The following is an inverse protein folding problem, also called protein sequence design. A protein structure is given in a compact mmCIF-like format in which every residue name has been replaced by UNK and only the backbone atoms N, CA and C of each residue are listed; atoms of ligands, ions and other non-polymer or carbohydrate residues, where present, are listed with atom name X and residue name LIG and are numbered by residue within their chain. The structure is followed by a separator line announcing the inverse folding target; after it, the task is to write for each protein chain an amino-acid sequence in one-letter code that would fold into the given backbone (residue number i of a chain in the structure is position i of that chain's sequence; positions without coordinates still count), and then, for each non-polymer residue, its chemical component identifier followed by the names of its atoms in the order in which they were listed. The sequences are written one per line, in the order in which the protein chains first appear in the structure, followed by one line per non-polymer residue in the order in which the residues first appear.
data_IF_979591373730
#
_entry.id   IF_979591373730
#
_cell.length_a   1.000
_cell.length_b   1.000
_cell.length_c   1.000
_cell.angle_alpha   90.00
_cell.angle_beta   90.00
_cell.angle_gamma   90.00
#
_symmetry.space_group_name_H-M   'P 1'
#
loop_
_entity.id
_entity.type
_entity.pdbx_description
1 polymer ?
#
# COMPACT_ATOMS: atom_id res chain seq x y z
N UNK A 1 -16.41 -100.14 2.81
CA UNK A 1 -14.81 -99.17 2.63
C UNK A 1 -14.56 -100.31 1.15
N UNK A 2 -14.16 -98.81 0.24
CA UNK A 2 -13.27 -99.09 -0.66
C UNK A 2 -13.75 -98.51 -2.05
N UNK A 3 -13.03 -97.04 -2.55
CA UNK A 3 -13.48 -96.40 -3.42
C UNK A 3 -12.28 -95.54 -3.71
N UNK A 4 -11.28 -95.16 -4.51
CA UNK A 4 -11.38 -96.27 -5.96
C UNK A 4 -10.37 -95.25 -6.58
N UNK A 5 -9.15 -96.01 -6.65
CA UNK A 5 -8.21 -95.23 -7.41
C UNK A 5 -8.07 -94.77 -8.76
N UNK A 6 -8.79 -93.73 -9.42
CA UNK A 6 -8.95 -93.87 -10.71
C UNK A 6 -7.35 -92.73 -11.04
N UNK A 7 -6.47 -93.23 -11.56
CA UNK A 7 -5.42 -92.97 -11.82
C UNK A 7 -5.88 -92.42 -13.63
N UNK A 8 -6.02 -91.18 -14.29
CA UNK A 8 -6.11 -90.86 -15.66
C UNK A 8 -4.23 -90.47 -15.81
N UNK A 9 -4.05 -91.72 -16.55
CA UNK A 9 -3.07 -91.53 -17.33
C UNK A 9 -3.04 -90.36 -18.60
N UNK A 10 -2.77 -89.02 -18.75
CA UNK A 10 -3.02 -88.61 -20.02
C UNK A 10 -1.56 -88.52 -20.95
N UNK A 11 -1.64 -89.11 -22.17
CA UNK A 11 -1.02 -88.70 -22.60
C UNK A 11 -0.15 -87.72 -23.33
N UNK A 12 1.29 -87.64 -22.92
CA UNK A 12 2.34 -86.79 -23.35
C UNK A 12 2.53 -86.07 -24.96
N UNK A 13 1.66 -85.02 -25.00
CA UNK A 13 1.96 -84.44 -26.33
C UNK A 13 3.24 -83.86 -26.84
N UNK A 14 3.99 -84.47 -27.05
CA UNK A 14 5.70 -83.51 -27.74
C UNK A 14 5.18 -82.28 -28.17
N UNK A 15 5.10 -81.27 -27.72
CA UNK A 15 4.70 -79.67 -28.14
C UNK A 15 6.27 -79.82 -29.11
N UNK A 16 6.33 -79.33 -29.91
CA UNK A 16 7.28 -78.66 -30.88
C UNK A 16 7.74 -77.50 -30.40
N UNK A 17 9.10 -77.07 -29.64
CA UNK A 17 9.84 -75.96 -29.42
C UNK A 17 10.01 -75.14 -30.43
N UNK A 18 9.34 -73.53 -30.20
CA UNK A 18 9.63 -72.76 -31.39
C UNK A 18 10.84 -72.32 -30.85
N UNK A 19 11.72 -71.76 -31.89
CA UNK A 19 13.23 -71.50 -31.45
C UNK A 19 12.75 -69.98 -31.67
N UNK A 20 13.29 -69.48 -30.26
CA UNK A 20 13.09 -68.08 -30.02
C UNK A 20 13.83 -67.60 -28.73
N UNK A 21 14.78 -66.65 -28.66
CA UNK A 21 15.54 -67.12 -27.48
C UNK A 21 15.53 -65.30 -27.12
N UNK A 22 14.13 -64.87 -26.57
CA UNK A 22 13.72 -63.91 -25.76
C UNK A 22 13.83 -64.35 -24.49
N UNK A 23 14.37 -63.51 -23.72
CA UNK A 23 14.93 -63.48 -21.80
C UNK A 23 13.52 -63.64 -21.89
N UNK A 24 13.00 -64.81 -20.85
CA UNK A 24 12.39 -66.06 -20.02
C UNK A 24 11.93 -64.03 -19.02
N UNK A 25 10.39 -63.89 -19.55
CA UNK A 25 9.88 -62.68 -18.71
C UNK A 25 9.57 -63.90 -17.32
N UNK A 26 10.65 -64.01 -16.06
CA UNK A 26 10.45 -64.51 -14.97
C UNK A 26 9.43 -63.81 -14.36
N UNK A 27 8.20 -63.76 -14.68
CA UNK A 27 6.80 -63.66 -12.99
C UNK A 27 7.14 -64.11 -12.33
N UNK A 28 8.31 -63.76 -11.05
CA UNK A 28 8.44 -63.78 -9.63
C UNK A 28 7.09 -63.60 -9.06
N UNK A 29 6.31 -64.39 -8.58
CA UNK A 29 5.04 -64.67 -8.12
C UNK A 29 5.47 -65.03 -6.38
N UNK A 30 6.06 -64.08 -6.00
CA UNK A 30 6.98 -63.51 -5.00
C UNK A 30 5.54 -62.53 -3.79
N UNK A 31 5.02 -63.12 -3.06
CA UNK A 31 3.93 -62.20 -2.29
C UNK A 31 5.05 -61.40 -1.45
N UNK A 32 5.08 -60.10 -2.24
CA UNK A 32 6.17 -58.86 -1.62
C UNK A 32 5.42 -58.56 -0.22
N UNK A 33 5.46 -59.13 0.67
CA UNK A 33 5.21 -58.90 1.99
C UNK A 33 6.12 -57.47 2.87
N UNK A 34 5.33 -56.12 2.95
CA UNK A 34 5.95 -55.10 3.35
C UNK A 34 5.39 -54.71 4.62
N UNK A 35 4.73 -55.68 5.51
CA UNK A 35 4.81 -55.44 6.71
C UNK A 35 5.75 -54.86 7.63
N UNK A 36 7.03 -55.79 7.63
CA UNK A 36 8.16 -55.25 7.92
C UNK A 36 8.78 -53.88 8.12
N UNK A 37 8.10 -52.93 6.89
CA UNK A 37 8.99 -51.56 5.97
C UNK A 37 8.24 -50.68 7.49
N UNK A 38 9.84 -50.88 8.25
CA UNK A 38 9.45 -49.20 9.32
C UNK A 38 10.36 -48.22 8.35
N UNK A 39 9.86 -47.15 8.20
CA UNK A 39 10.36 -46.25 7.76
C UNK A 39 11.33 -45.45 8.27
N UNK A 40 12.49 -45.75 8.59
CA UNK A 40 13.80 -45.37 9.15
C UNK A 40 13.65 -44.19 8.56
N UNK A 41 13.85 -43.13 9.73
CA UNK A 41 13.88 -42.08 9.80
C UNK A 41 15.24 -41.42 9.32
N UNK A 42 16.14 -41.27 9.13
CA UNK A 42 17.60 -40.38 8.03
C UNK A 42 17.76 -38.90 8.97
N UNK A 43 18.18 -38.86 9.95
CA UNK A 43 18.32 -38.02 10.81
C UNK A 43 19.57 -36.70 10.24
N UNK A 44 20.20 -37.08 8.91
CA UNK A 44 20.82 -36.32 8.23
C UNK A 44 19.80 -35.06 7.18
N UNK A 45 18.82 -36.23 6.61
CA UNK A 45 17.88 -35.56 5.75
C UNK A 45 16.77 -34.58 6.85
N UNK A 46 16.69 -34.41 8.07
CA UNK A 46 15.77 -33.77 8.91
C UNK A 46 16.87 -32.78 8.87
N UNK A 47 17.82 -32.40 8.89
CA UNK A 47 18.48 -31.34 8.86
C UNK A 47 18.46 -30.56 7.74
N UNK A 48 18.75 -31.33 6.42
CA UNK A 48 18.54 -30.89 5.08
C UNK A 48 17.45 -29.42 4.91
N UNK A 49 16.16 -30.99 4.76
CA UNK A 49 14.80 -30.00 5.33
C UNK A 49 14.79 -29.24 5.73
N UNK A 50 14.98 -29.16 7.35
CA UNK A 50 15.13 -27.76 7.66
C UNK A 50 16.12 -26.71 7.05
N UNK A 51 17.22 -26.61 6.77
CA UNK A 51 17.76 -25.94 5.87
C UNK A 51 17.27 -25.27 4.81
N UNK A 52 16.71 -26.02 4.21
CA UNK A 52 16.08 -25.59 3.09
C UNK A 52 14.71 -24.98 3.43
N UNK A 53 13.97 -25.81 4.62
CA UNK A 53 12.56 -24.63 5.00
C UNK A 53 13.29 -23.29 5.45
N UNK A 54 14.30 -23.45 5.88
CA UNK A 54 14.56 -21.84 6.50
C UNK A 54 14.91 -21.02 5.25
N UNK A 55 15.73 -21.27 4.53
CA UNK A 55 15.70 -20.80 2.74
C UNK A 55 15.02 -19.98 2.50
N UNK A 56 13.63 -20.89 2.21
CA UNK A 56 12.88 -20.72 1.34
C UNK A 56 11.80 -19.53 2.26
N UNK A 57 11.85 -20.23 3.96
CA UNK A 57 11.41 -18.93 4.67
C UNK A 57 11.62 -17.71 4.47
N UNK A 58 13.17 -17.55 4.33
CA UNK A 58 13.93 -16.16 4.41
C UNK A 58 13.72 -15.69 2.66
N UNK A 59 13.50 -16.15 1.71
CA UNK A 59 13.10 -15.76 0.56
C UNK A 59 11.82 -14.98 0.61
N UNK A 60 10.74 -15.83 0.65
CA UNK A 60 9.48 -15.24 0.79
C UNK A 60 9.13 -14.21 1.79
N UNK A 61 10.33 -14.17 3.05
CA UNK A 61 9.90 -12.82 3.98
C UNK A 61 10.52 -11.84 3.15
N UNK A 62 11.55 -12.09 2.60
CA UNK A 62 12.45 -11.16 1.40
C UNK A 62 11.02 -10.13 0.27
N UNK A 63 10.33 -11.41 -0.35
CA UNK A 63 9.68 -11.12 -1.41
C UNK A 63 8.40 -10.30 -0.86
N UNK A 64 8.01 -10.63 0.08
CA UNK A 64 7.20 -10.07 0.84
C UNK A 64 7.25 -8.58 1.64
N UNK A 65 8.16 -8.84 1.96
CA UNK A 65 9.05 -7.01 2.12
C UNK A 65 9.50 -6.22 1.33
N UNK A 66 10.03 -6.88 0.16
CA UNK A 66 10.01 -6.08 -1.23
C UNK A 66 8.46 -5.44 -1.67
N UNK A 67 7.34 -6.46 -1.60
CA UNK A 67 6.13 -6.52 -2.29
C UNK A 67 5.44 -4.92 -1.29
N UNK A 68 5.27 -5.24 0.11
CA UNK A 68 4.81 -4.67 0.80
C UNK A 68 5.57 -2.78 0.96
N UNK A 69 6.89 -3.13 0.96
CA UNK A 69 7.46 -1.55 0.61
C UNK A 69 7.06 -1.02 -0.93
N UNK A 70 7.14 -2.10 -1.84
CA UNK A 70 6.74 -1.10 -3.02
C UNK A 70 5.28 -0.56 -2.96
N UNK A 71 4.54 -1.47 -2.47
CA UNK A 71 3.06 -1.09 -2.51
C UNK A 71 2.81 0.20 -1.23
N UNK A 72 3.45 0.33 -0.80
CA UNK A 72 3.61 1.89 0.69
C UNK A 72 4.09 2.76 0.00
N UNK A 73 5.39 2.55 -1.37
CA UNK A 73 5.62 3.59 -1.76
C UNK A 73 4.85 4.06 -2.78
N UNK A 74 4.15 3.21 -3.22
CA UNK A 74 2.99 3.62 -4.64
C UNK A 74 2.23 4.51 -3.52
N UNK A 75 1.09 3.76 -2.63
CA UNK A 75 0.37 4.73 -1.50
C UNK A 75 1.05 6.02 -0.78
N UNK A 76 2.16 5.98 -0.80
CA UNK A 76 3.10 7.44 -0.31
C UNK A 76 2.83 7.99 -1.76
N UNK A 77 3.32 7.49 -2.79
CA UNK A 77 3.13 8.47 -4.63
C UNK A 77 2.06 9.04 -4.25
N UNK A 78 0.68 8.67 -4.49
CA UNK A 78 -0.85 9.06 -4.18
C UNK A 78 -0.93 9.83 -3.59
N UNK A 79 -0.48 9.89 -2.10
CA UNK A 79 -0.84 10.63 -1.36
C UNK A 79 -0.38 12.17 -1.09
N UNK A 80 1.53 11.65 -1.94
CA UNK A 80 1.77 12.90 -2.15
C UNK A 80 1.36 13.65 -3.37
N UNK A 81 0.62 13.08 -4.50
CA UNK A 81 0.21 13.91 -5.63
C UNK A 81 -1.08 14.45 -5.16
N UNK A 82 -2.08 13.90 -4.30
CA UNK A 82 -3.36 14.41 -3.83
C UNK A 82 -2.82 15.72 -2.91
N UNK A 83 -1.85 15.53 -2.46
CA UNK A 83 -1.76 16.93 -1.13
C UNK A 83 -1.07 18.26 -1.66
N UNK A 84 -0.37 17.50 -2.94
CA UNK A 84 0.00 18.65 -3.83
C UNK A 84 -1.08 19.53 -4.35
N UNK A 85 -2.26 18.43 -4.72
CA UNK A 85 -3.14 18.88 -6.14
C UNK A 85 -4.04 20.10 -4.67
N UNK A 86 -3.96 19.41 -3.83
CA UNK A 86 -4.96 20.43 -2.59
C UNK A 86 -4.38 22.21 -2.21
N UNK A 87 -2.84 22.05 -2.08
CA UNK A 87 -1.61 22.68 -1.73
C UNK A 87 -1.86 24.15 -3.11
N UNK A 88 -1.51 23.48 -4.33
CA UNK A 88 -1.97 24.18 -5.56
C UNK A 88 -2.75 24.48 -5.58
N UNK A 89 -4.10 24.02 -5.60
CA UNK A 89 -5.69 24.76 -5.48
C UNK A 89 -5.89 25.56 -4.21
N UNK A 90 -5.65 25.77 -3.05
CA UNK A 90 -5.44 26.85 -1.94
C UNK A 90 -4.22 27.90 -2.50
N UNK A 91 -3.61 28.08 -3.40
CA UNK A 91 -2.44 28.92 -3.22
C UNK A 91 -3.11 29.91 -4.41
N UNK A 92 -3.92 29.16 -5.71
CA UNK A 92 -4.64 29.93 -6.55
C UNK A 92 -5.68 30.34 -6.60
N UNK A 93 -6.53 29.51 -5.36
CA UNK A 93 -7.60 30.64 -3.52
C UNK A 93 -7.02 31.99 -3.79
N UNK A 94 -6.03 31.60 -2.88
CA UNK A 94 -5.43 32.59 -2.11
C UNK A 94 -4.85 33.54 -3.41
N UNK A 95 -4.69 33.42 -4.45
CA UNK A 95 -4.19 34.88 -5.42
C UNK A 95 -5.28 35.05 -6.24
N UNK A 96 -6.19 34.63 -5.96
CA UNK A 96 -7.94 34.86 -6.89
C UNK A 96 -8.12 35.95 -5.45
N UNK A 97 -8.17 35.75 -4.01
CA UNK A 97 -8.72 36.63 -3.06
C UNK A 97 -7.72 37.79 -2.75
N UNK A 98 -6.30 37.67 -3.19
CA UNK A 98 -5.69 38.74 -3.41
C UNK A 98 -5.28 39.62 -4.11
N UNK A 99 -6.33 38.93 -5.76
CA UNK A 99 -6.76 40.33 -6.75
C UNK A 99 -8.09 40.94 -6.67
N UNK A 100 -9.24 39.98 -5.94
CA UNK A 100 -10.02 40.54 -5.86
C UNK A 100 -9.97 41.63 -4.73
N UNK A 101 -9.47 41.58 -3.50
CA UNK A 101 -8.65 42.55 -2.42
C UNK A 101 -8.16 43.72 -2.95
N UNK A 102 -7.24 43.77 -4.04
CA UNK A 102 -6.67 44.33 -4.61
C UNK A 102 -7.82 45.40 -5.50
N UNK A 103 -8.20 44.64 -6.15
CA UNK A 103 -9.67 45.15 -6.68
C UNK A 103 -10.93 46.04 -6.01
N UNK A 104 -11.10 45.65 -5.09
CA UNK A 104 -11.71 46.07 -4.01
C UNK A 104 -11.22 47.29 -3.56
N UNK A 105 -9.56 47.03 -2.79
CA UNK A 105 -8.98 48.64 -2.50
C UNK A 105 -9.12 49.51 -3.64
N UNK A 106 -9.01 49.26 -4.66
CA UNK A 106 -8.37 50.37 -6.12
C UNK A 106 -9.17 51.74 -5.76
N UNK A 107 -8.23 52.73 -5.50
CA UNK A 107 -8.91 54.21 -5.46
C UNK A 107 -9.86 54.64 -6.65
N UNK A 108 -9.40 54.46 -7.92
CA UNK A 108 -10.38 54.83 -8.79
C UNK A 108 -11.69 53.76 -8.84
N UNK A 109 -11.96 52.80 -8.19
CA UNK A 109 -13.33 52.02 -8.14
C UNK A 109 -13.74 53.10 -7.40
N UNK A 110 -12.91 52.87 -5.94
CA UNK A 110 -13.98 53.62 -5.01
C UNK A 110 -14.52 55.22 -5.08
N UNK A 111 -13.44 56.22 -5.92
CA UNK A 111 -14.12 57.32 -6.82
C UNK A 111 -15.44 57.48 -7.20
N UNK A 112 -15.13 56.22 -8.22
CA UNK A 112 -16.36 56.15 -9.17
C UNK A 112 -17.36 55.81 -8.21
N UNK A 113 -17.37 54.92 -7.36
CA UNK A 113 -18.24 54.41 -7.01
C UNK A 113 -19.01 55.65 -5.67
N UNK A 114 -18.13 56.68 -5.14
CA UNK A 114 -18.24 57.89 -4.25
C UNK A 114 -19.66 58.74 -5.00
N UNK A 115 -18.39 58.82 -6.57
CA UNK A 115 -19.55 59.80 -7.36
C UNK A 115 -20.72 59.19 -7.56
N UNK A 116 -21.25 57.99 -7.85
CA UNK A 116 -22.49 57.46 -8.17
C UNK A 116 -23.34 57.34 -6.95
N UNK A 117 -22.72 57.53 -5.78
CA UNK A 117 -23.23 57.97 -4.75
C UNK A 117 -23.67 59.45 -4.32
N UNK A 118 -23.31 59.97 -5.04
CA UNK A 118 -23.27 61.58 -5.01
C UNK A 118 -22.54 62.25 -4.11
N UNK A 119 -21.62 60.87 -3.24
CA UNK A 119 -20.70 61.62 -2.67
C UNK A 119 -19.63 62.63 -3.49
N UNK A 120 -19.10 63.83 -3.08
CA UNK A 120 -18.40 64.49 -3.56
C UNK A 120 -16.84 64.88 -2.26
N UNK A 121 -15.72 65.20 -3.17
CA UNK A 121 -14.24 65.42 -2.29
C UNK A 121 -14.97 66.16 -1.34
N UNK A 122 -14.00 66.41 -0.23
CA UNK A 122 -14.58 67.44 0.87
C UNK A 122 -13.33 68.83 0.43
N UNK A 123 -14.11 70.17 0.12
CA UNK A 123 -13.70 71.35 0.19
C UNK A 123 -12.44 71.47 1.07
N UNK A 124 -11.69 72.38 0.67
CA UNK A 124 -10.29 72.53 1.67
C UNK A 124 -10.69 73.67 3.10
N UNK A 125 -11.00 72.67 4.15
CA UNK A 125 -11.22 73.72 5.67
C UNK A 125 -12.58 72.69 5.76
N UNK A 126 -13.22 71.54 5.40
CA UNK A 126 -14.14 70.88 5.59
C UNK A 126 -14.04 69.88 6.67
N UNK A 127 -12.67 69.55 6.55
CA UNK A 127 -12.12 68.10 7.56
C UNK A 127 -12.21 68.69 9.03
N UNK A 128 -12.89 68.04 9.81
CA UNK A 128 -12.61 68.33 11.27
C UNK A 128 -12.19 67.03 11.92
N UNK A 129 -11.06 67.18 11.99
CA UNK A 129 -10.11 65.92 13.23
C UNK A 129 -10.84 66.03 14.25
N UNK A 130 -11.35 65.56 14.72
CA UNK A 130 -12.13 64.57 16.35
C UNK A 130 -10.30 64.16 17.05
N UNK A 131 -9.99 65.41 17.00
CA UNK A 131 -8.88 64.74 18.71
C UNK A 131 -9.59 63.62 19.43
N UNK A 132 -9.42 62.36 19.20
CA UNK A 132 -9.56 61.36 20.38
C UNK A 132 -8.69 61.42 21.71
N UNK A 133 -8.36 62.39 22.25
CA UNK A 133 -7.60 62.68 22.77
C UNK A 133 -7.64 63.74 24.23
N UNK A 134 -9.16 64.00 24.64
CA UNK A 134 -9.30 64.26 25.76
C UNK A 134 -10.55 63.61 26.32
N UNK A 135 -10.54 61.72 26.27
CA UNK A 135 -11.01 61.24 27.61
C UNK A 135 -10.11 61.88 28.69
N UNK A 136 -10.30 62.07 29.62
CA UNK A 136 -9.48 62.36 31.24
C UNK A 136 -8.20 61.93 31.56
N UNK A 137 -7.16 62.72 31.47
CA UNK A 137 -6.25 61.56 32.45
C UNK A 137 -6.74 61.10 34.09
N UNK A 138 -6.16 60.00 33.99
CA UNK A 138 -6.81 59.68 35.34
C UNK A 138 -5.94 57.81 35.66
N UNK A 139 -5.81 57.34 34.59
CA UNK A 139 -5.56 55.53 34.63
C UNK A 139 -4.89 55.22 33.60
N UNK A 140 -3.64 54.14 34.11
CA UNK A 140 -2.92 53.50 33.09
C UNK A 140 -3.49 52.22 33.06
N UNK A 141 -4.61 52.41 31.59
CA UNK A 141 -5.03 51.06 31.51
C UNK A 141 -3.80 50.24 30.22
N UNK A 142 -3.19 49.68 30.55
CA UNK A 142 -2.63 48.84 29.88
C UNK A 142 -3.23 47.64 28.70
N UNK A 143 -3.46 48.54 27.18
CA UNK A 143 -4.05 47.68 26.41
C UNK A 143 -2.94 46.90 25.48
N UNK A 144 -1.96 45.84 26.23
CA UNK A 144 -1.42 44.73 25.48
C UNK A 144 -1.39 44.32 24.09
N UNK A 145 -1.55 45.00 23.05
CA UNK A 145 -1.44 44.54 21.98
C UNK A 145 -0.61 43.84 21.98
N UNK A 146 -0.97 42.20 21.58
CA UNK A 146 -0.45 41.07 21.89
C UNK A 146 -0.29 41.22 19.92
N UNK A 147 1.09 41.22 19.58
CA UNK A 147 1.65 41.15 18.10
C UNK A 147 1.28 39.43 17.88
N UNK A 148 -0.35 39.79 16.73
CA UNK A 148 -0.56 38.56 16.21
C UNK A 148 1.15 38.46 15.37
N UNK A 149 1.50 37.02 15.47
CA UNK A 149 2.81 36.65 15.06
C UNK A 149 1.94 35.70 13.40
N UNK A 150 2.89 36.59 12.43
CA UNK A 150 2.81 35.48 11.66
C UNK A 150 3.73 34.60 11.31
N UNK A 151 2.56 33.13 11.80
CA UNK A 151 3.58 32.08 11.34
C UNK A 151 3.75 31.88 9.59
N UNK A 152 5.28 32.14 9.17
CA UNK A 152 5.85 31.54 7.75
C UNK A 152 6.19 30.27 7.95
N UNK A 153 4.80 29.58 7.58
CA UNK A 153 5.50 28.04 7.28
C UNK A 153 6.61 28.13 6.17
N UNK A 154 7.73 27.08 6.44
CA UNK A 154 8.64 27.17 5.27
C UNK A 154 8.06 26.82 4.08
#
# INVERSE_FOLDING_TARGET
MAAGSAVLHRPSRKRRQPCWNGTPEIYFAKPIDNSRLLKVEDPKRGREMRQFGAALGCLFLLVMTYTWQHFKAVEYGYKVESLKLQRDGLLEENRALRLEEASLRSPDRIDRLARDFGMQPPQAGQIVRMDSGTSDAGAPVVASAAGVSMISIP
#
